data_IF_603603991014
#
_entry.id   IF_603603991014
#
_cell.length_a   1.000
_cell.length_b   1.000
_cell.length_c   1.000
_cell.angle_alpha   90.00
_cell.angle_beta   90.00
_cell.angle_gamma   90.00
#
_symmetry.space_group_name_H-M   'P 1'
#
loop_
_entity.id
_entity.type
_entity.pdbx_description
1 polymer ?
#
# COMPACT_ATOMS: atom_id res chain seq x y z
N UNK A 1 -31.67 16.84 82.42
CA UNK A 1 -31.41 16.36 82.19
C UNK A 1 -30.50 17.25 81.05
N UNK A 2 -29.23 17.02 80.90
CA UNK A 2 -28.50 18.06 79.87
C UNK A 2 -28.21 17.31 78.20
N UNK A 3 -29.20 17.96 77.68
CA UNK A 3 -29.23 17.28 76.30
C UNK A 3 -27.60 17.24 75.46
N UNK A 4 -26.59 17.41 75.04
CA UNK A 4 -25.92 17.06 74.54
C UNK A 4 -26.31 17.68 73.17
N UNK A 5 -25.70 18.98 72.88
CA UNK A 5 -26.17 19.74 72.02
C UNK A 5 -24.98 19.13 71.09
N UNK A 6 -25.57 18.12 70.20
CA UNK A 6 -24.70 18.01 68.70
C UNK A 6 -25.71 18.92 67.67
N UNK A 7 -24.82 19.85 67.87
CA UNK A 7 -25.07 21.37 66.79
C UNK A 7 -25.61 21.12 65.79
N UNK A 8 -26.56 21.37 65.23
CA UNK A 8 -27.69 21.00 63.68
C UNK A 8 -26.41 21.81 63.14
N UNK A 9 -25.95 22.57 63.26
CA UNK A 9 -24.55 23.05 62.30
C UNK A 9 -23.87 21.55 61.89
N UNK A 10 -23.16 21.12 63.12
CA UNK A 10 -22.55 20.38 62.25
C UNK A 10 -23.06 18.59 61.62
N UNK A 11 -24.55 18.53 61.82
CA UNK A 11 -25.66 17.70 61.15
C UNK A 11 -25.75 18.07 60.00
N UNK A 12 -25.48 19.33 59.48
CA UNK A 12 -26.03 19.73 58.45
C UNK A 12 -25.32 20.02 57.16
N UNK A 13 -23.80 20.16 57.67
CA UNK A 13 -22.67 20.46 57.70
C UNK A 13 -21.81 19.06 57.36
N UNK A 14 -22.26 17.75 57.84
CA UNK A 14 -21.88 16.78 57.37
C UNK A 14 -22.62 16.15 56.45
N UNK A 15 -24.70 16.49 56.64
CA UNK A 15 -25.21 16.27 55.50
C UNK A 15 -24.30 16.68 54.00
N UNK A 16 -24.25 18.14 53.86
CA UNK A 16 -23.94 18.69 52.74
C UNK A 16 -22.52 17.83 52.27
N UNK A 17 -21.53 17.74 53.20
CA UNK A 17 -20.18 16.66 52.78
C UNK A 17 -20.61 15.60 52.05
N UNK A 18 -21.59 14.98 53.40
CA UNK A 18 -22.02 13.65 52.31
C UNK A 18 -23.00 13.65 50.67
N UNK A 19 -23.52 14.77 50.51
CA UNK A 19 -24.31 15.41 49.35
C UNK A 19 -23.33 15.06 48.21
N UNK A 20 -22.03 16.49 48.70
CA UNK A 20 -21.38 16.66 47.74
C UNK A 20 -20.18 15.10 47.21
N UNK A 21 -19.81 14.30 47.94
CA UNK A 21 -19.33 13.30 47.56
C UNK A 21 -20.09 11.94 46.92
N UNK A 22 -21.19 11.90 47.30
CA UNK A 22 -22.27 10.79 46.80
C UNK A 22 -22.58 12.03 45.32
N UNK A 23 -22.48 13.12 44.84
CA UNK A 23 -22.61 13.61 43.57
C UNK A 23 -21.21 13.48 43.31
N UNK A 24 -19.93 13.52 43.59
CA UNK A 24 -19.32 13.32 42.75
C UNK A 24 -18.81 11.83 42.14
N UNK A 25 -19.32 10.83 43.39
CA UNK A 25 -19.24 9.19 42.98
C UNK A 25 -20.11 8.78 41.54
N UNK A 26 -21.55 10.02 41.88
CA UNK A 26 -22.73 9.70 40.58
C UNK A 26 -21.91 10.09 39.21
N UNK A 27 -21.41 10.96 39.22
CA UNK A 27 -20.64 11.38 37.60
C UNK A 27 -19.70 10.59 37.49
N UNK A 28 -18.78 10.03 38.60
CA UNK A 28 -17.81 8.85 38.06
C UNK A 28 -18.49 7.51 37.95
N UNK A 29 -19.89 7.45 38.57
CA UNK A 29 -20.35 5.93 37.80
C UNK A 29 -21.31 5.99 36.85
N UNK A 30 -21.52 7.04 36.22
CA UNK A 30 -22.03 7.44 35.10
C UNK A 30 -21.47 7.08 34.06
N UNK A 31 -19.85 8.14 34.06
CA UNK A 31 -18.88 7.54 32.94
C UNK A 31 -18.28 6.54 33.14
N UNK A 32 -18.08 5.48 34.17
CA UNK A 32 -17.93 4.27 33.77
C UNK A 32 -18.89 3.20 33.76
N UNK A 33 -20.29 3.76 33.85
CA UNK A 33 -21.03 2.91 33.13
C UNK A 33 -21.60 3.59 31.56
N UNK A 34 -21.32 4.17 31.17
CA UNK A 34 -21.23 4.80 29.90
C UNK A 34 -19.92 4.34 29.27
N UNK A 35 -18.73 3.99 29.70
CA UNK A 35 -17.32 4.19 28.80
C UNK A 35 -17.03 2.71 29.26
N UNK A 36 -17.69 1.88 30.01
CA UNK A 36 -17.41 0.50 29.98
C UNK A 36 -15.86 0.79 30.51
N UNK A 37 -15.56 1.20 31.23
CA UNK A 37 -13.62 1.34 31.94
C UNK A 37 -13.71 2.72 32.95
N UNK A 38 -13.04 2.12 34.08
CA UNK A 38 -12.86 2.68 35.27
C UNK A 38 -12.47 4.51 34.69
N UNK A 39 -12.84 5.35 35.59
CA UNK A 39 -13.42 6.52 35.35
C UNK A 39 -12.13 7.55 35.54
N UNK A 40 -11.08 6.54 36.25
CA UNK A 40 -9.74 7.48 36.62
C UNK A 40 -9.20 6.22 36.53
N UNK A 41 -8.25 5.99 35.22
CA UNK A 41 -7.19 4.75 35.24
C UNK A 41 -5.92 5.34 36.18
N UNK A 42 -5.54 6.24 36.47
CA UNK A 42 -4.60 6.59 37.31
C UNK A 42 -4.52 5.66 38.83
N UNK A 43 -5.83 6.38 39.25
CA UNK A 43 -6.69 6.33 40.89
C UNK A 43 -7.05 4.81 40.52
N UNK A 44 -7.92 3.97 39.85
CA UNK A 44 -7.90 2.49 39.92
C UNK A 44 -6.77 1.81 39.80
N UNK A 45 -5.87 1.63 39.15
CA UNK A 45 -4.52 0.70 38.58
C UNK A 45 -3.24 1.18 39.70
N UNK A 46 -3.57 2.74 39.95
CA UNK A 46 -2.19 2.62 40.70
C UNK A 46 -0.82 2.24 39.91
N UNK A 47 -0.27 1.57 40.77
CA UNK A 47 1.28 0.97 40.12
C UNK A 47 1.36 0.39 38.48
N UNK A 48 0.25 -0.43 38.31
CA UNK A 48 -0.33 -0.94 37.13
C UNK A 48 -0.69 -0.14 36.07
N UNK A 49 -0.98 1.08 36.37
CA UNK A 49 -1.23 2.52 34.97
C UNK A 49 -0.02 2.39 34.11
N UNK A 50 1.12 1.84 34.55
CA UNK A 50 2.72 2.11 33.81
C UNK A 50 2.30 1.01 32.60
N UNK A 51 1.87 -0.23 33.85
CA UNK A 51 1.60 -1.35 31.83
C UNK A 51 -0.12 -0.82 31.37
N UNK A 52 -0.60 -0.86 32.02
CA UNK A 52 -1.69 -0.15 30.83
C UNK A 52 -1.28 0.57 29.83
N UNK A 53 -0.72 1.87 29.70
CA UNK A 53 0.04 2.91 29.22
C UNK A 53 0.86 2.39 28.30
N UNK A 54 1.34 1.49 28.68
CA UNK A 54 2.62 0.29 27.44
C UNK A 54 1.78 -0.30 26.80
N UNK A 55 0.53 -0.59 27.04
CA UNK A 55 0.22 -1.97 26.25
C UNK A 55 -0.32 -0.66 25.11
N UNK A 56 -1.53 0.26 25.66
CA UNK A 56 -1.72 1.41 24.95
C UNK A 56 -0.92 1.43 23.77
N UNK A 57 0.05 2.23 23.97
CA UNK A 57 1.36 2.85 23.39
C UNK A 57 1.58 1.80 22.10
N UNK A 58 1.55 0.42 22.55
CA UNK A 58 2.57 -0.85 21.74
C UNK A 58 0.57 -1.08 20.49
N UNK A 59 -0.60 -0.82 21.12
CA UNK A 59 -1.35 -1.21 20.61
C UNK A 59 -1.32 0.13 19.35
N UNK A 60 -1.00 1.34 19.41
CA UNK A 60 -1.20 2.40 18.74
C UNK A 60 0.35 1.79 17.63
N UNK A 61 1.02 1.60 18.20
CA UNK A 61 2.59 1.75 16.81
C UNK A 61 2.69 -0.28 16.31
N UNK A 62 1.45 -1.08 16.86
CA UNK A 62 0.86 -2.04 15.79
C UNK A 62 -0.32 -1.68 15.04
N UNK A 63 -1.09 -0.61 15.12
CA UNK A 63 -1.86 -0.24 13.97
C UNK A 63 -1.54 0.40 12.92
N UNK A 64 -0.72 1.26 13.36
CA UNK A 64 0.01 1.99 12.76
C UNK A 64 0.85 1.55 11.33
N UNK A 65 1.94 0.21 11.87
CA UNK A 65 2.23 -0.53 11.38
C UNK A 65 1.00 -1.54 9.86
N UNK A 66 -0.42 -2.11 10.72
CA UNK A 66 -1.46 -2.73 10.06
C UNK A 66 -2.25 -1.56 9.20
N UNK A 67 -1.89 -0.53 9.43
CA UNK A 67 -2.75 0.38 8.37
C UNK A 67 -1.32 0.56 7.02
N UNK A 68 -0.09 0.79 7.68
CA UNK A 68 0.77 0.99 6.67
C UNK A 68 0.70 -0.02 5.88
N UNK A 69 0.60 -1.44 6.18
CA UNK A 69 0.58 -2.79 5.91
C UNK A 69 -0.59 -2.85 4.30
N UNK A 70 -1.68 -2.40 4.99
CA UNK A 70 -2.94 -2.30 3.79
C UNK A 70 -2.70 -1.36 2.80
N UNK A 71 -2.04 -0.14 3.23
CA UNK A 71 -1.58 0.50 2.04
C UNK A 71 -0.51 -0.37 0.74
N UNK A 72 0.32 -0.87 1.17
CA UNK A 72 1.66 -1.55 0.90
C UNK A 72 0.70 -2.85 -0.04
N UNK A 73 -0.62 -3.81 0.36
CA UNK A 73 -1.25 -4.69 -0.09
C UNK A 73 -1.84 -4.01 -1.11
N UNK A 74 -2.71 -3.31 -1.11
CA UNK A 74 -3.15 -2.59 -2.18
C UNK A 74 -2.40 -2.36 -3.32
N UNK A 75 -0.98 -1.77 -3.08
CA UNK A 75 0.33 -1.39 -4.05
C UNK A 75 0.50 -2.51 -4.72
N UNK A 76 1.14 -3.63 -3.95
CA UNK A 76 1.56 -5.24 -4.56
C UNK A 76 0.42 -5.25 -5.31
N UNK A 77 -0.62 -5.70 -4.99
CA UNK A 77 -1.73 -6.46 -5.73
C UNK A 77 -2.27 -5.51 -6.87
N UNK A 78 -1.92 -4.25 -7.17
CA UNK A 78 -2.19 -3.60 -8.34
C UNK A 78 -0.78 -3.97 -8.84
N UNK A 79 0.74 -3.87 -8.20
CA UNK A 79 1.76 -4.70 -9.03
C UNK A 79 1.95 -5.70 -9.46
N UNK A 80 0.77 -7.01 -8.82
CA UNK A 80 0.75 -8.28 -9.50
C UNK A 80 -0.41 -8.44 -10.55
N UNK A 81 -1.25 -7.15 -10.55
CA UNK A 81 -2.19 -7.06 -12.03
C UNK A 81 -1.47 -6.93 -12.73
N UNK A 82 -1.01 -5.54 -13.06
CA UNK A 82 -0.19 -4.82 -14.10
C UNK A 82 0.79 -5.89 -14.82
N UNK A 83 1.44 -7.02 -13.84
CA UNK A 83 2.30 -8.00 -14.22
C UNK A 83 1.38 -8.68 -14.61
N UNK A 84 0.40 -8.76 -14.80
CA UNK A 84 -0.67 -10.24 -15.44
C UNK A 84 -0.79 -9.54 -16.61
N UNK A 85 -1.30 -8.51 -16.76
CA UNK A 85 -1.10 -7.82 -18.04
C UNK A 85 0.07 -7.81 -19.14
N UNK A 86 0.78 -7.18 -18.50
CA UNK A 86 2.46 -7.07 -18.88
C UNK A 86 2.67 -9.05 -19.53
N UNK A 87 2.63 -10.02 -18.65
CA UNK A 87 2.77 -11.26 -19.56
C UNK A 87 1.46 -11.47 -20.48
N UNK A 88 0.57 -11.22 -20.49
CA UNK A 88 -0.93 -11.29 -21.65
C UNK A 88 -0.23 -10.18 -22.94
N UNK A 89 -0.15 -9.16 -22.45
CA UNK A 89 0.82 -8.10 -23.76
C UNK A 89 2.35 -9.48 -24.30
N UNK A 90 2.35 -9.87 -23.94
CA UNK A 90 3.96 -10.29 -24.09
C UNK A 90 3.45 -12.27 -24.67
N UNK A 91 2.43 -12.52 -24.75
CA UNK A 91 1.62 -13.89 -24.59
C UNK A 91 1.30 -13.10 -25.78
N UNK A 92 0.36 -12.41 -26.44
CA UNK A 92 -0.09 -11.76 -27.24
C UNK A 92 1.01 -11.74 -28.60
N UNK A 93 1.78 -11.04 -28.36
CA UNK A 93 3.12 -10.61 -29.18
C UNK A 93 3.71 -11.96 -29.33
N UNK A 94 3.74 -13.34 -28.86
CA UNK A 94 4.53 -14.38 -29.07
C UNK A 94 3.72 -15.02 -29.93
N UNK A 95 2.62 -14.80 -29.93
CA UNK A 95 1.17 -15.28 -31.14
C UNK A 95 1.21 -14.85 -32.17
N UNK A 96 1.26 -13.84 -32.18
CA UNK A 96 1.36 -12.79 -33.37
C UNK A 96 2.92 -12.81 -34.23
N UNK A 97 3.90 -13.34 -33.39
CA UNK A 97 5.42 -13.69 -34.04
C UNK A 97 5.45 -15.58 -35.04
N UNK A 98 4.74 -16.28 -33.85
CA UNK A 98 4.59 -17.55 -34.57
C UNK A 98 3.70 -17.84 -35.45
N UNK A 99 2.70 -16.56 -35.80
CA UNK A 99 2.24 -16.68 -36.86
C UNK A 99 2.46 -15.77 -37.85
N UNK A 100 3.93 -15.41 -37.93
CA UNK A 100 4.35 -14.22 -39.04
C UNK A 100 4.42 -15.02 -40.19
N UNK A 101 5.26 -16.29 -40.02
CA UNK A 101 5.71 -17.33 -41.55
C UNK A 101 4.24 -17.31 -42.03
N UNK A 102 3.02 -17.21 -41.72
CA UNK A 102 1.47 -17.29 -42.46
C UNK A 102 0.95 -16.03 -42.86
N UNK A 103 1.66 -14.89 -41.96
CA UNK A 103 0.86 -13.30 -42.06
C UNK A 103 1.63 -12.15 -42.43
N UNK A 104 1.05 -11.29 -42.96
CA UNK A 104 1.85 -10.41 -43.52
C UNK A 104 2.82 -9.89 -42.49
N UNK A 105 3.22 -9.06 -43.18
CA UNK A 105 4.09 -8.42 -41.93
C UNK A 105 4.02 -7.13 -41.63
N UNK A 106 3.10 -6.44 -42.17
CA UNK A 106 2.29 -5.37 -41.63
C UNK A 106 1.15 -5.57 -39.96
N UNK A 107 0.77 -6.90 -40.54
CA UNK A 107 -0.21 -7.30 -39.41
C UNK A 107 0.31 -7.50 -38.02
N UNK A 108 1.76 -8.36 -38.55
CA UNK A 108 3.32 -8.47 -37.21
C UNK A 108 3.37 -7.15 -36.53
N UNK A 109 3.73 -6.41 -37.48
CA UNK A 109 4.44 -4.83 -37.51
C UNK A 109 3.76 -4.23 -36.05
N UNK A 110 2.55 -4.26 -36.38
CA UNK A 110 1.34 -3.97 -36.07
C UNK A 110 0.66 -4.23 -33.97
N UNK A 111 1.03 -5.55 -34.68
CA UNK A 111 0.98 -6.69 -32.85
C UNK A 111 1.90 -5.93 -31.92
N UNK A 112 3.31 -5.72 -32.42
CA UNK A 112 4.55 -5.02 -32.18
C UNK A 112 4.29 -3.41 -31.48
N UNK A 113 3.66 -2.64 -32.63
CA UNK A 113 3.66 -1.05 -31.99
C UNK A 113 2.06 -1.45 -30.92
N UNK A 114 1.20 -1.95 -30.75
CA UNK A 114 0.43 -2.75 -29.90
C UNK A 114 1.05 -3.25 -28.68
N UNK A 115 2.07 -3.52 -28.80
CA UNK A 115 2.83 -4.45 -27.60
C UNK A 115 3.35 -3.67 -26.89
N UNK A 116 4.11 -2.43 -27.25
CA UNK A 116 4.90 -1.42 -26.74
C UNK A 116 3.85 -0.49 -26.13
N UNK A 117 2.91 -0.17 -26.92
CA UNK A 117 1.76 0.71 -26.40
C UNK A 117 1.27 0.43 -25.26
N UNK A 118 0.88 -0.93 -25.38
CA UNK A 118 0.34 -1.38 -24.17
C UNK A 118 1.12 -1.35 -22.86
N UNK A 119 2.14 -1.99 -22.62
CA UNK A 119 3.54 -2.20 -21.98
C UNK A 119 3.72 -0.94 -21.51
N UNK A 120 3.66 0.17 -22.64
CA UNK A 120 4.69 2.01 -21.80
C UNK A 120 2.94 2.30 -20.99
N UNK A 121 1.41 2.08 -21.29
CA UNK A 121 0.93 2.47 -20.67
C UNK A 121 0.40 1.59 -19.13
N UNK A 122 0.64 0.11 -19.38
CA UNK A 122 0.75 -0.29 -18.01
C UNK A 122 2.18 -0.37 -17.26
N UNK A 123 3.03 -0.20 -17.31
CA UNK A 123 4.26 0.53 -16.65
C UNK A 123 4.63 1.61 -16.11
N UNK A 124 3.79 2.77 -16.53
CA UNK A 124 3.21 4.06 -16.29
C UNK A 124 1.81 3.95 -15.54
N UNK A 125 1.44 3.06 -14.84
CA UNK A 125 -0.13 2.85 -13.88
C UNK A 125 0.27 3.36 -12.36
N UNK A 126 -0.20 4.66 -12.03
CA UNK A 126 -1.08 4.81 -10.95
C UNK A 126 -1.56 4.49 -9.49
N UNK A 127 -0.63 4.78 -8.16
CA UNK A 127 -1.89 4.41 -7.32
C UNK A 127 -1.95 5.25 -6.61
N UNK A 128 -2.92 6.19 -5.91
CA UNK A 128 -2.85 7.50 -5.48
C UNK A 128 -2.10 8.36 -5.81
N UNK A 129 -1.55 8.65 -7.14
CA UNK A 129 -0.46 9.69 -7.75
C UNK A 129 0.75 8.66 -7.76
N UNK A 130 1.21 7.96 -7.15
CA UNK A 130 2.89 7.24 -7.02
C UNK A 130 2.57 6.71 -8.20
N UNK A 131 3.35 6.42 -9.15
CA UNK A 131 3.91 5.48 -10.10
C UNK A 131 4.62 4.01 -9.80
N UNK A 132 3.68 2.95 -10.23
CA UNK A 132 4.00 1.75 -9.28
C UNK A 132 5.63 1.05 -9.71
N UNK A 133 5.86 1.06 -11.03
CA UNK A 133 6.87 0.84 -11.60
C UNK A 133 8.33 2.01 -11.44
N UNK A 134 8.04 2.98 -11.16
CA UNK A 134 9.20 3.55 -10.60
C UNK A 134 10.21 3.55 -9.86
N UNK A 135 10.26 2.41 -9.28
CA UNK A 135 10.98 2.29 -8.20
C UNK A 135 11.26 3.24 -6.95
N UNK A 136 11.84 3.88 -6.57
CA UNK A 136 12.27 5.06 -5.63
C UNK A 136 11.88 6.59 -6.31
N UNK A 137 11.85 6.95 -7.22
CA UNK A 137 11.15 8.20 -8.13
C UNK A 137 9.83 7.71 -8.61
N UNK A 138 8.87 7.70 -7.44
CA UNK A 138 7.39 7.69 -8.07
C UNK A 138 6.85 8.61 -8.26
N UNK A 139 7.14 9.76 -8.33
CA UNK A 139 6.65 10.90 -8.99
C UNK A 139 6.74 11.31 -10.10
N UNK A 140 7.86 10.64 -10.88
CA UNK A 140 7.84 11.02 -12.48
C UNK A 140 7.55 9.65 -12.94
N UNK A 141 7.08 9.96 -14.35
CA UNK A 141 6.11 8.85 -15.20
C UNK A 141 7.41 7.92 -15.47
N UNK A 142 7.30 6.72 -15.57
CA UNK A 142 8.64 5.36 -14.87
C UNK A 142 8.92 5.45 -16.34
N UNK A 143 8.34 5.13 -17.81
CA UNK A 143 8.78 5.05 -18.99
C UNK A 143 8.36 5.92 -20.22
N UNK A 144 9.29 6.37 -21.39
CA UNK A 144 8.54 7.04 -22.31
C UNK A 144 8.09 6.21 -23.14
N UNK A 145 7.23 7.03 -24.52
CA UNK A 145 6.49 6.15 -25.24
C UNK A 145 7.32 6.55 -26.51
N UNK A 146 7.84 4.64 -26.91
CA UNK A 146 8.30 4.76 -28.24
C UNK A 146 7.86 5.37 -29.61
N UNK A 147 6.56 5.16 -29.13
CA UNK A 147 5.75 5.56 -30.60
C UNK A 147 5.67 6.75 -30.34
N UNK A 148 5.35 7.50 -29.80
CA UNK A 148 4.91 9.21 -29.98
C UNK A 148 6.13 10.00 -30.72
N UNK A 149 5.56 10.62 -31.26
CA UNK A 149 6.39 11.72 -31.89
C UNK A 149 7.34 12.70 -31.33
N UNK A 150 8.36 12.52 -31.57
CA UNK A 150 9.70 13.08 -30.98
C UNK A 150 10.22 12.44 -29.81
N UNK A 151 9.66 10.79 -29.94
CA UNK A 151 10.10 9.88 -29.25
C UNK A 151 12.07 9.58 -29.37
N UNK A 152 12.60 9.76 -27.64
CA UNK A 152 14.13 9.52 -27.58
C UNK A 152 14.54 8.52 -28.24
N UNK A 153 14.05 7.26 -27.44
CA UNK A 153 14.33 5.96 -27.87
C UNK A 153 13.94 5.63 -29.39
N UNK A 154 13.11 5.86 -30.27
CA UNK A 154 12.84 5.82 -31.72
C UNK A 154 13.93 6.79 -32.14
N UNK A 155 13.90 7.99 -31.95
CA UNK A 155 15.65 8.82 -32.59
C UNK A 155 17.09 8.09 -32.53
N UNK A 156 17.03 7.17 -31.44
CA UNK A 156 18.43 6.77 -31.30
C UNK A 156 18.59 5.55 -32.19
N UNK A 157 16.93 4.48 -32.04
CA UNK A 157 16.87 3.12 -32.65
C UNK A 157 17.44 3.59 -34.33
N UNK A 158 16.67 4.82 -34.71
CA UNK A 158 16.65 5.08 -36.38
C UNK A 158 18.17 5.69 -36.52
N UNK A 159 18.82 6.20 -35.84
CA UNK A 159 19.96 6.69 -36.21
C UNK A 159 20.87 5.58 -36.05
N UNK A 160 21.05 4.77 -34.99
CA UNK A 160 22.03 3.40 -34.64
C UNK A 160 21.85 2.73 -36.23
N UNK A 161 20.19 2.82 -36.32
CA UNK A 161 20.26 1.86 -37.70
C UNK A 161 21.19 2.59 -38.94
N UNK A 162 20.97 3.74 -39.37
CA UNK A 162 21.23 4.68 -40.44
C UNK A 162 22.96 4.69 -40.32
N UNK A 163 23.30 4.63 -39.07
CA UNK A 163 24.68 4.31 -38.76
C UNK A 163 25.49 3.00 -38.99
N UNK A 164 24.78 2.14 -38.76
CA UNK A 164 25.29 0.61 -38.88
C UNK A 164 25.30 0.43 -40.52
N UNK A 165 24.38 0.57 -41.23
CA UNK A 165 24.16 0.49 -42.64
C UNK A 165 24.39 1.47 -43.72
N UNK A 166 24.50 2.55 -43.02
CA UNK A 166 24.93 4.00 -44.06
C UNK A 166 23.93 4.45 -44.91
N UNK A 167 22.35 3.91 -44.72
CA UNK A 167 21.40 3.76 -45.47
C UNK A 167 20.07 3.95 -44.15
N UNK A 168 19.35 4.91 -44.57
CA UNK A 168 17.79 4.88 -43.98
C UNK A 168 16.95 3.67 -44.48
N UNK A 169 15.88 3.35 -43.19
CA UNK A 169 15.03 1.88 -43.60
C UNK A 169 14.54 2.17 -44.60
N UNK A 170 14.04 3.47 -44.96
CA UNK A 170 13.21 3.50 -46.41
C UNK A 170 14.17 3.38 -48.00
N UNK A 171 15.64 3.01 -47.62
CA UNK A 171 16.36 3.01 -48.76
C UNK A 171 16.28 1.67 -49.72
N UNK A 172 16.19 1.83 -50.80
CA UNK A 172 16.06 0.84 -51.57
C UNK A 172 17.01 -0.68 -51.68
N UNK A 173 18.32 0.32 -50.83
CA UNK A 173 19.65 -1.32 -50.03
C UNK A 173 18.84 -1.67 -49.03
N UNK A 174 18.16 -1.07 -48.34
CA UNK A 174 17.69 -1.80 -47.07
C UNK A 174 17.16 -3.62 -47.74
N UNK A 175 16.36 -3.52 -49.17
CA UNK A 175 16.66 -5.05 -49.33
C UNK A 175 17.32 -6.06 -49.72
N UNK A 176 18.47 -5.66 -49.58
CA UNK A 176 20.13 -6.58 -49.80
C UNK A 176 20.48 -6.67 -48.16
N UNK A 177 20.09 -6.68 -47.11
CA UNK A 177 20.45 -6.63 -45.84
C UNK A 177 20.13 -8.17 -45.70
N UNK A 178 21.88 -8.93 -45.56
CA UNK A 178 22.20 -10.19 -45.29
C UNK A 178 21.11 -10.59 -43.86
N UNK A 179 20.79 -11.82 -43.19
CA UNK A 179 20.08 -12.11 -42.06
C UNK A 179 21.36 -12.53 -40.76
N UNK A 180 23.12 -12.23 -41.47
CA UNK A 180 23.87 -12.40 -40.62
C UNK A 180 24.42 -10.55 -40.37
N UNK A 181 23.60 -10.16 -41.43
CA UNK A 181 23.89 -8.54 -40.98
C UNK A 181 22.84 -7.96 -40.05
N UNK A 182 21.58 -8.10 -40.33
CA UNK A 182 20.90 -8.00 -39.61
C UNK A 182 21.00 -8.51 -37.94
N UNK A 183 21.24 -9.89 -37.73
CA UNK A 183 21.68 -9.92 -36.38
C UNK A 183 23.06 -9.22 -35.79
N UNK A 184 24.03 -8.83 -36.89
CA UNK A 184 24.85 -8.17 -36.12
C UNK A 184 24.80 -7.27 -35.77
N UNK A 185 23.32 -6.64 -36.58
CA UNK A 185 23.24 -5.05 -35.97
C UNK A 185 22.38 -5.32 -34.57
N UNK A 186 21.59 -6.26 -34.71
CA UNK A 186 20.36 -6.24 -33.57
C UNK A 186 21.62 -6.53 -32.19
N UNK A 187 22.38 -7.67 -31.88
CA UNK A 187 23.18 -7.43 -31.07
C UNK A 187 24.46 -6.51 -30.37
N UNK A 188 25.01 -5.97 -31.50
CA UNK A 188 25.78 -4.81 -31.75
C UNK A 188 25.68 -3.01 -31.02
N UNK A 189 24.09 -3.06 -31.48
CA UNK A 189 23.49 -1.56 -31.50
C UNK A 189 22.58 -1.66 -31.04
N UNK A 190 21.38 -2.46 -31.12
CA UNK A 190 20.20 -2.53 -30.78
C UNK A 190 20.35 -2.74 -29.19
N UNK A 191 20.98 -4.23 -28.88
CA UNK A 191 20.89 -4.51 -27.62
C UNK A 191 21.38 -3.29 -26.46
N UNK A 192 22.32 -2.58 -26.53
CA UNK A 192 23.08 -1.81 -25.80
C UNK A 192 22.14 -0.44 -25.40
N UNK A 193 20.97 -0.28 -26.40
CA UNK A 193 20.15 0.62 -26.12
C UNK A 193 19.13 0.33 -25.09
N UNK A 194 18.72 -1.43 -24.99
CA UNK A 194 18.00 -1.34 -24.25
C UNK A 194 17.85 -2.98 -22.94
N UNK A 195 19.28 -3.04 -22.91
CA UNK A 195 19.89 -3.72 -21.60
C UNK A 195 21.60 -3.09 -21.23
N UNK A 196 21.68 -1.88 -21.88
CA UNK A 196 22.60 -1.07 -21.72
C UNK A 196 22.54 0.53 -21.50
N UNK A 197 22.88 1.17 -20.54
CA UNK A 197 23.19 2.35 -20.82
C UNK A 197 22.21 3.45 -21.69
N UNK A 198 21.48 2.87 -22.84
CA UNK A 198 20.53 3.67 -23.70
C UNK A 198 19.42 3.83 -23.55
N UNK A 199 19.32 2.70 -22.36
CA UNK A 199 17.92 2.40 -20.97
C UNK A 199 17.35 3.79 -20.38
N UNK A 200 18.18 4.09 -19.36
CA UNK A 200 18.43 4.96 -18.87
C UNK A 200 18.27 6.45 -19.38
N UNK A 201 19.16 6.44 -20.50
CA UNK A 201 19.26 7.70 -21.80
C UNK A 201 18.20 7.93 -22.13
N UNK A 202 17.37 7.37 -23.13
CA UNK A 202 16.06 7.44 -23.47
C UNK A 202 14.72 6.45 -23.37
N UNK A 203 14.92 5.74 -22.65
CA UNK A 203 13.46 4.74 -22.10
C UNK A 203 13.41 5.22 -20.83
N UNK A 204 13.65 5.16 -19.73
CA UNK A 204 13.22 5.24 -18.38
C UNK A 204 13.90 6.08 -17.23
N UNK A 205 12.76 6.70 -16.95
CA UNK A 205 12.99 7.65 -15.47
C UNK A 205 12.89 6.94 -13.81
N UNK A 206 12.64 5.63 -14.41
CA UNK A 206 12.51 4.88 -13.14
C UNK A 206 14.17 4.74 -12.36
N UNK A 207 13.94 4.24 -11.09
CA UNK A 207 15.13 3.99 -10.27
C UNK A 207 15.62 2.20 -10.02
N UNK A 208 16.32 1.77 -10.27
CA UNK A 208 16.90 0.36 -9.80
C UNK A 208 16.77 -0.31 -8.79
N UNK A 209 16.60 1.16 -7.97
CA UNK A 209 16.45 0.68 -6.11
C UNK A 209 14.62 0.53 -5.97
N UNK A 210 14.49 -0.74 -5.48
CA UNK A 210 12.82 -1.15 -4.91
C UNK A 210 12.81 0.04 -3.49
N UNK A 211 11.45 0.05 -3.60
CA UNK A 211 11.27 0.85 -2.12
C UNK A 211 11.30 -0.56 -0.65
N UNK A 212 11.91 -0.42 -0.01
CA UNK A 212 11.56 -1.50 1.56
C UNK A 212 10.53 -0.80 2.34
N UNK A 213 9.85 -1.29 2.65
CA UNK A 213 8.21 -0.94 3.57
C UNK A 213 8.68 -1.63 4.12
N UNK A 214 8.51 -1.35 6.20
CA UNK A 214 8.84 -2.03 7.35
C UNK A 214 7.23 -2.57 8.07
N UNK A 215 7.14 -3.83 7.47
CA UNK A 215 6.00 -4.64 7.66
C UNK A 215 5.70 -5.28 9.27
N UNK A 216 6.68 -4.87 10.15
CA UNK A 216 6.39 -5.06 11.30
C UNK A 216 7.38 -4.68 12.34
N UNK A 217 7.70 -4.68 13.71
CA UNK A 217 8.45 -4.26 14.54
C UNK A 217 9.82 -4.20 14.38
N UNK A 218 9.77 -5.33 13.66
CA UNK A 218 11.46 -5.84 13.16
C UNK A 218 11.82 -6.64 12.23
N UNK A 219 10.86 -6.64 11.08
CA UNK A 219 10.80 -7.00 9.53
C UNK A 219 10.71 -5.95 8.82
N UNK A 220 11.29 -5.94 7.59
CA UNK A 220 11.23 -5.08 6.32
C UNK A 220 11.00 -6.11 5.18
N UNK A 221 10.43 -5.92 4.19
CA UNK A 221 10.13 -6.29 2.58
C UNK A 221 10.38 -5.50 1.42
N UNK A 222 10.48 -5.71 0.91
CA UNK A 222 11.23 -4.76 -0.84
C UNK A 222 9.45 -5.33 -0.92
N UNK A 223 8.66 -4.42 -1.79
CA UNK A 223 7.65 -4.03 -1.51
C UNK A 223 7.03 -3.25 -3.37
N UNK A 224 8.07 -3.31 -4.31
CA UNK A 224 8.02 -2.10 -5.67
C UNK A 224 8.79 -3.34 -6.35
N UNK A 225 8.09 -3.17 -7.52
CA UNK A 225 9.12 -3.50 -9.28
C UNK A 225 9.56 -2.28 -9.35
N UNK A 226 10.62 -2.83 -10.42
CA UNK A 226 10.85 -1.61 -11.05
C UNK A 226 10.66 -1.71 -13.14
N UNK A 227 10.66 -0.83 -13.60
CA UNK A 227 10.47 -0.93 -15.14
C UNK A 227 12.16 -1.03 -15.26
N UNK A 228 12.89 -0.65 -15.00
CA UNK A 228 14.34 -1.51 -15.43
C UNK A 228 14.63 -3.22 -15.12
N UNK A 229 13.62 -3.56 -14.75
CA UNK A 229 13.84 -5.29 -14.84
C UNK A 229 14.29 -5.90 -16.61
N UNK A 230 14.84 -6.45 -16.55
CA UNK A 230 15.53 -6.90 -17.35
C UNK A 230 14.22 -7.76 -18.41
N UNK A 231 13.62 -8.48 -17.95
CA UNK A 231 12.49 -9.09 -18.60
C UNK A 231 11.43 -8.35 -19.14
N UNK A 232 10.89 -6.83 -18.51
CA UNK A 232 10.55 -6.08 -19.68
C UNK A 232 11.04 -5.21 -20.19
N UNK A 233 12.22 -5.05 -19.92
CA UNK A 233 13.28 -4.69 -21.22
C UNK A 233 13.36 -5.53 -22.26
N UNK A 234 13.40 -6.47 -21.97
CA UNK A 234 13.74 -7.52 -23.50
C UNK A 234 12.26 -7.41 -23.85
N UNK A 235 10.92 -7.21 -23.32
CA UNK A 235 9.62 -7.32 -24.13
C UNK A 235 9.92 -5.55 -24.72
N UNK A 236 10.16 -4.63 -24.56
CA UNK A 236 10.42 -4.03 -24.71
C UNK A 236 11.39 -3.60 -26.12
N UNK A 237 12.45 -4.15 -26.35
CA UNK A 237 13.35 -4.27 -26.95
C UNK A 237 12.53 -5.13 -28.70
N UNK A 238 11.66 -6.43 -27.93
CA UNK A 238 11.58 -7.43 -28.70
C UNK A 238 10.29 -6.14 -29.65
N UNK A 239 9.68 -5.79 -28.69
CA UNK A 239 8.43 -4.96 -29.76
C UNK A 239 8.80 -3.96 -30.31
N UNK A 240 10.24 -3.05 -29.98
CA UNK A 240 10.73 -2.29 -31.03
C UNK A 240 11.54 -2.84 -32.13
N UNK A 241 12.10 -3.83 -32.12
CA UNK A 241 12.18 -4.25 -32.95
C UNK A 241 11.39 -4.64 -33.93
N UNK A 242 10.27 -4.99 -33.81
CA UNK A 242 8.54 -5.30 -34.80
C UNK A 242 8.06 -4.15 -35.48
N UNK A 243 8.23 -3.52 -34.32
CA UNK A 243 7.66 -1.92 -34.92
C UNK A 243 8.26 -0.96 -35.56
N UNK A 244 9.68 -1.25 -35.47
CA UNK A 244 10.70 -0.48 -36.15
C UNK A 244 11.29 -1.02 -37.93
N UNK A 245 11.57 -2.21 -37.64
CA UNK A 245 12.20 -2.90 -38.67
C UNK A 245 11.30 -3.80 -39.48
N UNK A 246 9.92 -4.08 -39.15
CA UNK A 246 8.98 -4.70 -40.23
C UNK A 246 8.40 -3.94 -40.56
N UNK A 247 8.51 -2.27 -40.60
CA UNK A 247 7.80 -1.47 -41.56
C UNK A 247 8.60 -1.15 -42.21
N UNK A 248 10.01 -1.68 -42.98
CA UNK A 248 10.87 -1.15 -43.59
C UNK A 248 11.00 -1.95 -45.19
N UNK A 249 11.73 -1.56 -45.55
CA UNK A 249 12.31 -2.64 -47.62
C UNK A 249 13.19 -3.47 -47.10
N UNK A 250 13.17 -4.12 -45.80
CA UNK A 250 14.16 -5.24 -45.50
C UNK A 250 13.95 -6.62 -46.03
N UNK A 251 15.05 -6.79 -46.47
CA UNK A 251 15.52 -8.91 -47.29
C UNK A 251 14.23 -9.52 -46.19
N UNK A 252 13.62 -10.61 -46.64
CA UNK A 252 13.13 -11.37 -46.59
C UNK A 252 13.79 -12.32 -45.03
N UNK A 253 14.70 -12.53 -45.47
CA UNK A 253 15.85 -13.12 -44.58
C UNK A 253 16.44 -12.25 -43.31
N UNK A 254 16.42 -11.35 -43.29
CA UNK A 254 16.69 -10.17 -42.31
C UNK A 254 15.08 -9.95 -41.55
N UNK A 255 13.82 -9.45 -41.95
CA UNK A 255 12.69 -9.72 -41.37
C UNK A 255 12.35 -11.35 -40.46
N UNK A 256 13.16 -12.44 -40.98
CA UNK A 256 13.39 -14.10 -40.48
C UNK A 256 13.82 -13.84 -39.44
N UNK A 257 14.94 -13.24 -39.10
CA UNK A 257 15.81 -12.94 -37.58
C UNK A 257 15.50 -12.08 -36.96
N UNK A 258 14.43 -10.92 -37.35
CA UNK A 258 14.23 -9.78 -36.85
C UNK A 258 13.14 -10.72 -35.70
N UNK A 259 12.08 -11.48 -36.74
CA UNK A 259 10.90 -12.48 -35.70
C UNK A 259 11.40 -13.57 -34.60
N UNK A 260 12.55 -13.94 -35.41
CA UNK A 260 13.13 -15.03 -34.70
C UNK A 260 13.86 -14.60 -33.12
N UNK A 261 14.46 -13.61 -33.38
CA UNK A 261 15.12 -12.71 -32.35
C UNK A 261 14.31 -11.98 -31.52
N UNK A 262 13.07 -11.52 -31.57
CA UNK A 262 12.05 -11.02 -30.92
C UNK A 262 11.30 -12.28 -29.90
N UNK A 263 10.86 -13.54 -30.84
CA UNK A 263 10.24 -14.64 -30.15
C UNK A 263 10.82 -15.28 -29.19
N UNK A 264 12.25 -14.95 -29.00
CA UNK A 264 13.20 -15.45 -28.00
C UNK A 264 13.51 -14.65 -27.00
N UNK A 265 13.49 -13.46 -26.83
CA UNK A 265 13.12 -12.41 -26.09
C UNK A 265 11.85 -12.26 -25.71
N UNK A 266 10.80 -12.32 -25.91
CA UNK A 266 9.55 -12.08 -25.53
C UNK A 266 9.06 -13.23 -24.62
N UNK A 267 10.09 -15.03 -25.01
CA UNK A 267 9.92 -16.11 -24.47
C UNK A 267 10.52 -15.69 -22.97
N UNK A 268 11.62 -15.31 -22.87
CA UNK A 268 12.54 -14.73 -22.11
C UNK A 268 12.11 -13.96 -20.81
N UNK A 269 11.47 -12.67 -21.24
CA UNK A 269 10.24 -11.76 -20.57
C UNK A 269 9.35 -12.57 -19.99
N UNK A 270 8.27 -13.86 -20.52
CA UNK A 270 7.61 -14.36 -20.21
C UNK A 270 8.24 -15.35 -18.95
N UNK A 271 9.01 -15.50 -19.29
CA UNK A 271 9.83 -16.47 -17.90
C UNK A 271 10.58 -15.40 -16.59
N UNK A 272 11.04 -14.77 -17.05
CA UNK A 272 11.53 -13.02 -16.18
C UNK A 272 10.12 -12.75 -15.41
N UNK A 273 9.00 -12.02 -16.29
CA UNK A 273 7.69 -11.41 -15.72
C UNK A 273 7.03 -12.45 -14.78
N UNK A 274 7.64 -14.07 -15.12
CA UNK A 274 6.38 -15.15 -14.46
C UNK A 274 7.36 -15.02 -12.83
N UNK A 275 9.05 -15.05 -12.74
CA UNK A 275 9.53 -14.73 -11.53
C UNK A 275 9.00 -13.70 -10.84
N UNK A 276 9.35 -12.57 -11.67
CA UNK A 276 8.89 -11.02 -10.81
C UNK A 276 7.20 -11.04 -10.31
N UNK A 277 6.13 -11.96 -10.87
CA UNK A 277 4.91 -12.16 -10.23
C UNK A 277 5.40 -13.12 -8.81
N UNK A 278 6.21 -14.24 -9.01
CA UNK A 278 6.33 -14.79 -7.92
C UNK A 278 6.69 -13.94 -6.90
N UNK A 279 7.96 -13.10 -7.13
CA UNK A 279 8.83 -12.82 -5.96
C UNK A 279 7.42 -11.37 -5.68
N UNK A 280 6.95 -10.74 -5.89
CA UNK A 280 5.68 -9.57 -6.04
C UNK A 280 4.62 -10.61 -4.89
N UNK A 281 4.29 -11.67 -5.21
CA UNK A 281 3.11 -12.40 -4.13
C UNK A 281 3.89 -13.21 -3.08
N UNK A 282 5.14 -13.78 -3.25
CA UNK A 282 6.06 -13.53 -1.79
C UNK A 282 5.80 -12.32 -0.77
N UNK A 283 6.03 -11.46 -1.04
CA UNK A 283 6.42 -9.85 -0.32
C UNK A 283 4.76 -9.38 0.14
N UNK A 284 3.82 -9.66 -0.91
CA UNK A 284 2.51 -10.04 -0.61
C UNK A 284 1.85 -10.81 0.89
N UNK A 285 2.16 -12.19 0.13
CA UNK A 285 1.95 -12.98 1.32
C UNK A 285 2.94 -12.61 2.89
N UNK A 286 4.06 -12.16 2.91
CA UNK A 286 5.05 -11.90 3.97
C UNK A 286 4.42 -10.94 4.42
N UNK A 287 3.55 -9.60 3.70
CA UNK A 287 2.89 -8.64 4.47
C UNK A 287 1.53 -9.05 5.22
N UNK A 288 1.12 -9.83 4.55
CA UNK A 288 -1.12 -10.38 5.29
C UNK A 288 -0.03 -11.33 6.32
N UNK A 289 1.19 -11.72 6.50
CA UNK A 289 1.15 -12.78 7.72
C UNK A 289 2.05 -12.10 8.66
N UNK A 290 2.55 -11.17 8.57
CA UNK A 290 2.91 -9.84 9.53
C UNK A 290 1.90 -9.36 10.24
N UNK A 291 0.80 -8.69 9.00
CA UNK A 291 -0.49 -8.49 9.45
C UNK A 291 -1.35 -9.24 10.44
N UNK A 292 -1.63 -10.57 10.25
CA UNK A 292 -2.40 -11.52 11.32
C UNK A 292 -1.84 -11.57 12.40
N UNK A 293 -0.30 -11.65 12.27
CA UNK A 293 0.23 -11.66 14.04
C UNK A 293 0.47 -10.62 14.69
N UNK A 294 0.15 -9.05 13.83
CA UNK A 294 -0.18 -7.66 14.53
C UNK A 294 -1.53 -7.95 15.22
N UNK A 295 -2.23 -8.39 14.19
CA UNK A 295 -4.05 -8.05 14.80
C UNK A 295 -3.77 -9.00 16.45
N UNK A 296 -3.82 -10.53 16.08
CA UNK A 296 -3.57 -11.61 17.01
C UNK A 296 -2.76 -10.86 18.61
N UNK A 297 -2.04 -9.68 18.15
CA UNK A 297 -1.08 -9.17 19.14
C UNK A 297 -1.93 -7.92 20.20
N UNK A 298 -2.74 -6.98 18.79
CA UNK A 298 -3.95 -5.81 18.91
C UNK A 298 -4.62 -6.76 19.68
N UNK A 299 -5.44 -7.96 19.64
CA UNK A 299 -6.48 -8.16 19.88
C UNK A 299 -6.24 -8.57 21.47
N UNK A 300 -4.68 -9.14 21.80
CA UNK A 300 -4.49 -9.90 23.34
C UNK A 300 -3.74 -8.42 24.19
N UNK A 301 -3.64 -7.34 23.50
CA UNK A 301 -3.19 -5.96 24.09
C UNK A 301 -4.59 -5.32 24.57
N UNK A 302 -5.65 -5.71 23.85
CA UNK A 302 -6.77 -4.80 24.31
C UNK A 302 -7.39 -5.62 25.06
N UNK A 303 -7.50 -7.34 25.37
CA UNK A 303 -7.94 -7.86 26.58
C UNK A 303 -7.38 -7.29 27.59
N UNK A 304 -5.95 -7.42 27.63
CA UNK A 304 -5.52 -7.06 28.75
C UNK A 304 -5.48 -5.55 29.20
N UNK A 305 -6.08 -4.31 28.82
CA UNK A 305 -5.99 -3.40 28.87
C UNK A 305 -7.74 -3.46 29.24
N UNK A 306 -8.56 -4.13 28.50
CA UNK A 306 -9.89 -4.46 29.39
C UNK A 306 -9.97 -4.92 30.78
N UNK A 307 -8.90 -5.94 31.14
CA UNK A 307 -8.85 -6.44 32.21
C UNK A 307 -8.20 -5.42 33.14
N UNK A 308 -7.54 -4.40 32.44
CA UNK A 308 -6.96 -3.78 33.48
C UNK A 308 -8.23 -2.64 33.91
N UNK A 309 -8.70 -1.72 33.36
CA UNK A 309 -9.70 -1.15 33.09
C UNK A 309 -11.14 -1.14 33.11
N UNK A 310 -11.49 -2.32 32.62
CA UNK A 310 -12.89 -2.72 32.36
C UNK A 310 -13.62 -2.34 33.39
N UNK A 311 -14.96 -2.17 33.45
CA UNK A 311 -16.12 -1.91 34.17
C UNK A 311 -17.09 -3.03 34.07
N UNK A 312 -17.95 -3.37 34.63
CA UNK A 312 -19.17 -4.00 34.44
C UNK A 312 -20.12 -3.00 34.40
N UNK A 313 -20.67 -2.96 32.55
CA UNK A 313 -21.43 -2.05 32.54
C UNK A 313 -23.33 -2.19 33.55
N UNK A 314 -23.39 -3.44 34.12
CA UNK A 314 -24.76 -3.58 34.71
C UNK A 314 -24.07 -3.49 36.27
N UNK A 315 -22.85 -3.61 36.77
CA UNK A 315 -22.80 -3.06 38.20
C UNK A 315 -22.51 -1.48 37.88
N UNK A 316 -21.87 -1.11 37.09
CA UNK A 316 -22.10 0.50 37.06
C UNK A 316 -23.28 0.89 37.05
N UNK A 317 -24.50 0.38 35.90
CA UNK A 317 -25.73 1.37 36.29
C UNK A 317 -26.05 0.68 37.24
N UNK A 318 -26.08 -0.28 38.02
CA UNK A 318 -26.95 -0.50 39.27
C UNK A 318 -26.42 0.62 40.39
N UNK A 319 -25.05 0.51 40.49
CA UNK A 319 -24.60 1.86 41.09
C UNK A 319 -24.76 3.09 41.23
N UNK A 320 -25.06 3.54 39.78
CA UNK A 320 -25.85 4.62 39.24
C UNK A 320 -27.15 5.23 40.21
N UNK A 321 -28.03 4.03 39.80
CA UNK A 321 -29.46 4.03 40.05
C UNK A 321 -29.38 3.91 41.82
N UNK A 322 -28.48 3.19 42.81
CA UNK A 322 -28.81 3.53 44.05
C UNK A 322 -27.77 4.67 44.53
N UNK A 323 -26.86 5.21 44.14
CA UNK A 323 -26.48 6.61 43.94
C UNK A 323 -27.62 7.58 43.79
N UNK A 324 -28.18 7.65 42.75
CA UNK A 324 -29.61 8.58 42.60
C UNK A 324 -30.62 8.58 43.89
N UNK A 325 -30.63 7.10 43.86
CA UNK A 325 -31.85 7.02 44.85
C UNK A 325 -31.53 7.53 46.83
N UNK A 326 -29.99 7.42 46.35
CA UNK A 326 -29.57 7.87 48.18
C UNK A 326 -29.44 9.49 48.03
N UNK A 327 -29.71 9.97 46.63
CA UNK A 327 -29.25 11.26 46.90
C UNK A 327 -30.78 11.82 46.81
N UNK A 328 -31.63 11.34 46.37
CA UNK A 328 -33.07 11.89 46.39
C UNK A 328 -33.31 11.71 47.79
N UNK A 329 -33.19 10.46 48.48
CA UNK A 329 -33.57 10.22 49.54
C UNK A 329 -33.01 11.65 50.73
N UNK A 330 -31.92 11.63 50.47
CA UNK A 330 -31.28 12.44 51.33
C UNK A 330 -31.45 14.20 50.93
N UNK A 331 -32.19 14.26 49.73
CA UNK A 331 -32.82 15.72 49.67
C UNK A 331 -34.10 16.00 50.72
N UNK A 332 -34.66 14.78 50.23
CA UNK A 332 -36.47 14.49 51.31
C UNK A 332 -35.72 14.75 52.64
N UNK A 333 -34.56 13.78 52.79
CA UNK A 333 -34.41 14.56 54.53
C UNK A 333 -33.92 15.86 54.86
N UNK A 334 -33.05 16.06 54.33
CA UNK A 334 -32.87 17.78 54.26
C UNK A 334 -33.59 18.77 54.12
N UNK A 335 -34.67 18.25 53.25
CA UNK A 335 -35.91 19.18 53.41
C UNK A 335 -36.91 19.03 54.44
N UNK A 336 -37.05 18.10 54.74
CA UNK A 336 -37.88 17.84 56.65
C UNK A 336 -36.89 18.02 57.70
N UNK A 337 -35.40 18.14 57.60
CA UNK A 337 -35.06 18.70 58.91
C UNK A 337 -34.92 19.87 58.83
N UNK A 338 -35.02 20.69 57.82
CA UNK A 338 -34.87 22.42 57.37
C UNK A 338 -36.65 22.74 58.08
N UNK A 339 -37.45 21.86 57.93
CA UNK A 339 -39.23 22.67 58.29
C UNK A 339 -38.94 21.64 59.89
N UNK A 340 -37.90 21.40 60.57
CA UNK A 340 -37.77 21.23 61.76
C UNK A 340 -37.46 22.40 62.76
N UNK A 341 -36.82 23.51 62.34
CA UNK A 341 -37.14 24.95 63.40
C UNK A 341 -37.36 24.88 64.40
N UNK A 342 -36.82 25.42 64.93
CA UNK A 342 -37.22 25.56 66.79
C UNK A 342 -38.29 26.56 66.49
N UNK A 343 -37.95 27.48 65.82
CA UNK A 343 -39.30 28.66 65.58
C UNK A 343 -40.34 28.42 65.24
N UNK A 344 -40.77 27.04 64.34
CA UNK A 344 -42.45 26.57 63.73
C UNK A 344 -42.33 25.34 65.50
N UNK A 345 -42.25 25.35 66.48
CA UNK A 345 -42.34 24.85 67.83
C UNK A 345 -42.62 26.31 68.98
N UNK A 346 -42.39 27.01 68.89
CA UNK A 346 -42.27 28.70 69.59
C UNK A 346 -43.45 29.22 69.79
N UNK A 347 -44.55 28.75 69.13
CA UNK A 347 -45.92 29.28 68.82
C UNK A 347 -46.72 28.67 69.82
#
# INVERSE_FOLDING_TARGET
MKATSVSSAALSNAARYQQMRMQAELVKATKESTTGTVADVGLALGARTSQAVTFSRDLDRLNVIIDSNSLVTARLSSTQAALGQLSDTAQNLLTALTAAGNSSSTITQQAGKAAVQQMTSILNASVNGEYLFAGTNTDVKPIDDFTAAGSPAKAAFDASFSSYFGFTQADPLAANITAAQMDGFITSNVLPQFMGSGWQANWSNATDQQIVSRISLGETTQTSASANDDSIRKLAMASALITGLLSGNISQAAKTTVVGRAQAMVGEALGGLGQLQAETGLAEKRVSDASDRMKTQVDLFERHILDLEGVDPAEAATRVADLTQHIETSFALTARLQQMSLLNYLT
#
